data_IF_626564220827
#
_entry.id   IF_626564220827
#
_cell.length_a   1.000
_cell.length_b   1.000
_cell.length_c   1.000
_cell.angle_alpha   90.00
_cell.angle_beta   90.00
_cell.angle_gamma   90.00
#
_symmetry.space_group_name_H-M   'P 1'
#
loop_
_entity.id
_entity.type
_entity.pdbx_description
1 polymer ?
#
# COMPACT_ATOMS: atom_id res chain seq x y z
N UNK A 1 -20.06 12.62 37.79
CA UNK A 1 -19.18 11.95 37.39
C UNK A 1 -18.78 11.64 36.02
N UNK A 2 -18.27 11.32 35.43
CA UNK A 2 -17.20 10.86 33.88
C UNK A 2 -17.48 10.07 33.75
N UNK A 3 -18.37 9.23 33.03
CA UNK A 3 -18.09 7.57 33.03
C UNK A 3 -17.13 7.66 31.95
N UNK A 4 -16.24 6.68 32.27
CA UNK A 4 -15.33 6.14 31.54
C UNK A 4 -15.81 5.52 30.00
N UNK A 5 -15.45 5.99 28.98
CA UNK A 5 -15.71 5.46 27.43
C UNK A 5 -14.59 4.50 27.80
N UNK A 6 -15.02 3.08 27.70
CA UNK A 6 -14.00 1.90 27.15
C UNK A 6 -13.52 2.18 25.69
N UNK A 7 -12.97 2.70 25.10
CA UNK A 7 -12.66 2.42 23.81
C UNK A 7 -12.15 0.75 23.78
N UNK A 8 -12.57 0.02 23.15
CA UNK A 8 -12.51 -1.33 22.21
C UNK A 8 -11.11 -1.35 22.34
N UNK A 9 -10.39 -2.35 23.01
CA UNK A 9 -9.19 -2.66 22.63
C UNK A 9 -9.40 -3.65 21.55
N UNK A 10 -9.45 -3.25 20.24
CA UNK A 10 -9.76 -4.00 18.97
C UNK A 10 -8.22 -4.93 19.14
N UNK A 11 -8.37 -6.29 18.73
CA UNK A 11 -7.58 -7.21 18.31
C UNK A 11 -6.62 -6.53 17.12
N UNK A 12 -5.37 -5.89 17.40
CA UNK A 12 -4.52 -5.58 16.33
C UNK A 12 -4.54 -3.70 17.49
N UNK A 13 -4.96 -3.62 17.89
CA UNK A 13 -4.56 -1.87 18.14
C UNK A 13 -3.07 -1.66 18.71
N UNK A 14 -2.40 -1.34 17.99
CA UNK A 14 -0.76 -1.05 18.44
C UNK A 14 0.27 -2.02 17.87
N UNK A 15 -0.74 -2.75 17.30
CA UNK A 15 0.49 -3.78 15.92
C UNK A 15 1.74 -2.63 15.10
N UNK A 16 2.70 -2.42 15.69
CA UNK A 16 3.29 -1.76 14.87
C UNK A 16 3.53 -2.60 13.48
N UNK A 17 3.34 -1.81 12.36
CA UNK A 17 3.83 -2.84 11.26
C UNK A 17 5.43 -3.35 11.03
N UNK A 18 5.83 -4.26 11.02
CA UNK A 18 7.17 -5.02 11.03
C UNK A 18 7.17 -4.84 9.07
N UNK A 19 7.90 -3.55 9.08
CA UNK A 19 8.39 -3.83 7.70
C UNK A 19 9.89 -4.04 8.04
N UNK A 20 10.28 -5.61 7.18
CA UNK A 20 11.43 -6.28 7.48
C UNK A 20 12.58 -5.57 6.70
N UNK A 21 12.14 -4.27 5.73
CA UNK A 21 13.17 -3.82 4.79
C UNK A 21 13.17 -2.01 5.08
N UNK A 22 12.69 -1.74 6.06
CA UNK A 22 13.16 -0.49 6.77
C UNK A 22 11.91 0.23 6.94
N UNK A 23 11.86 1.77 6.89
CA UNK A 23 10.67 2.46 7.42
C UNK A 23 9.41 2.85 5.99
N UNK A 24 8.68 2.03 6.48
CA UNK A 24 7.94 2.08 5.08
C UNK A 24 6.98 3.64 5.15
N UNK A 25 6.65 4.04 3.72
CA UNK A 25 5.81 5.29 3.49
C UNK A 25 4.96 5.16 2.98
N UNK A 26 3.84 5.67 3.20
CA UNK A 26 2.58 5.33 3.08
C UNK A 26 2.27 6.43 1.77
N UNK A 27 1.97 6.22 0.53
CA UNK A 27 1.82 6.77 -0.50
C UNK A 27 0.41 6.57 -0.89
N UNK A 28 -0.56 7.53 -1.52
CA UNK A 28 -1.57 7.35 -2.00
C UNK A 28 -1.62 8.45 -3.50
N UNK A 29 -1.69 7.66 -4.84
CA UNK A 29 -1.65 7.56 -5.92
C UNK A 29 -2.96 7.58 -6.52
N UNK A 30 -3.36 8.32 -7.02
CA UNK A 30 -4.75 8.77 -8.26
C UNK A 30 -3.82 7.76 -9.28
N UNK A 31 -5.09 6.41 -9.99
CA UNK A 31 -4.63 6.15 -11.27
C UNK A 31 -6.19 5.67 -11.62
N UNK A 32 -5.92 6.67 -13.45
CA UNK A 32 -6.69 6.73 -14.35
C UNK A 32 -7.49 5.49 -14.38
N UNK A 33 -9.26 5.40 -14.69
CA UNK A 33 -10.02 4.18 -14.51
C UNK A 33 -9.90 3.36 -15.42
N UNK A 34 -9.10 3.78 -16.58
CA UNK A 34 -8.75 2.73 -17.79
C UNK A 34 -7.56 2.12 -17.42
N UNK A 35 -6.49 2.53 -16.29
CA UNK A 35 -5.74 1.79 -15.90
C UNK A 35 -5.73 0.80 -14.69
N UNK A 36 -6.84 0.82 -14.11
CA UNK A 36 -7.03 0.13 -12.91
C UNK A 36 -7.22 -1.65 -13.55
N UNK A 37 -7.77 -1.67 -14.43
CA UNK A 37 -8.13 -3.55 -14.84
C UNK A 37 -6.89 -4.09 -14.75
N UNK A 38 -5.91 -3.08 -15.47
CA UNK A 38 -4.46 -3.71 -15.89
C UNK A 38 -3.62 -3.87 -14.90
N UNK A 39 -3.56 -2.91 -13.40
CA UNK A 39 -3.08 -3.47 -12.68
C UNK A 39 -3.34 -4.69 -11.66
N UNK A 40 -4.95 -4.32 -11.88
CA UNK A 40 -5.44 -5.94 -10.86
C UNK A 40 -5.17 -7.00 -11.55
N UNK A 41 -5.26 -7.32 -12.96
CA UNK A 41 -4.27 -8.43 -13.93
C UNK A 41 -3.20 -8.81 -13.55
N UNK A 42 -2.46 -7.96 -13.67
CA UNK A 42 -0.75 -8.05 -13.23
C UNK A 42 -0.44 -8.13 -11.84
N UNK A 43 -1.27 -7.55 -11.24
CA UNK A 43 -1.78 -8.36 -9.28
C UNK A 43 -1.80 -9.65 -9.43
N UNK A 44 -2.50 -10.11 -9.84
CA UNK A 44 -3.46 -11.25 -10.06
C UNK A 44 -2.49 -12.75 -10.79
N UNK A 45 -1.69 -12.35 -11.81
CA UNK A 45 -0.91 -12.83 -12.95
C UNK A 45 0.65 -13.33 -12.17
N UNK A 46 0.74 -12.15 -11.16
CA UNK A 46 2.13 -11.92 -10.43
C UNK A 46 1.79 -12.11 -8.90
N UNK A 47 0.69 -13.15 -8.59
CA UNK A 47 0.09 -13.12 -7.10
C UNK A 47 0.68 -12.26 -6.19
N UNK A 48 0.49 -11.39 -6.23
CA UNK A 48 0.96 -9.34 -5.58
C UNK A 48 -0.14 -8.79 -5.46
N UNK A 49 -0.01 -7.87 -4.77
CA UNK A 49 -0.96 -7.12 -4.06
C UNK A 49 -1.10 -5.93 -5.42
N UNK A 50 -1.97 -4.96 -5.73
CA UNK A 50 -2.10 -4.04 -6.59
C UNK A 50 -0.90 -2.85 -6.43
N UNK A 51 -0.67 -3.00 -4.96
CA UNK A 51 0.10 -1.67 -4.55
C UNK A 51 1.70 -2.38 -5.01
N UNK A 52 1.81 -3.54 -4.89
CA UNK A 52 3.03 -3.80 -4.85
C UNK A 52 3.70 -4.02 -6.61
N UNK A 53 2.32 -3.78 -7.59
CA UNK A 53 2.48 -3.77 -9.08
C UNK A 53 2.79 -2.28 -9.17
N UNK A 54 1.65 -1.17 -8.80
CA UNK A 54 2.03 -0.23 -8.85
C UNK A 54 3.39 0.57 -8.52
N UNK A 55 4.23 0.35 -7.28
CA UNK A 55 5.23 0.52 -6.72
C UNK A 55 6.22 0.32 -8.11
N UNK A 56 6.18 -0.68 -8.22
CA UNK A 56 6.99 -1.50 -9.36
C UNK A 56 7.20 -0.54 -10.75
N UNK A 57 5.75 -0.14 -11.30
CA UNK A 57 5.76 0.58 -12.19
C UNK A 57 6.31 1.91 -11.71
N UNK A 58 6.27 2.66 -10.74
CA UNK A 58 6.65 3.91 -10.44
C UNK A 58 8.19 3.50 -10.31
N UNK A 59 8.52 2.82 -9.94
CA UNK A 59 10.27 2.92 -9.77
C UNK A 59 10.81 2.57 -11.35
N UNK A 60 10.24 1.78 -12.26
CA UNK A 60 10.43 1.51 -13.15
C UNK A 60 10.68 2.62 -14.13
N UNK A 61 9.69 3.76 -14.45
CA UNK A 61 9.44 4.88 -14.32
C UNK A 61 10.03 5.80 -14.19
N UNK A 62 10.70 5.76 -12.95
CA UNK A 62 11.41 6.58 -12.47
C UNK A 62 13.18 6.61 -12.99
N UNK A 63 13.35 5.35 -13.17
CA UNK A 63 14.89 4.44 -13.59
C UNK A 63 15.11 5.07 -14.94
N UNK A 64 13.82 5.32 -15.73
CA UNK A 64 13.56 5.59 -17.23
C UNK A 64 13.65 7.17 -17.33
N UNK A 65 13.81 7.83 -16.40
CA UNK A 65 13.44 9.54 -16.44
C UNK A 65 14.81 9.86 -16.05
N UNK A 66 16.01 9.11 -15.82
CA UNK A 66 17.08 9.49 -14.56
C UNK A 66 18.29 9.28 -15.66
N UNK A 67 18.02 8.21 -16.65
CA UNK A 67 19.12 7.81 -18.06
C UNK A 67 18.55 8.87 -18.91
#
# INVERSE_FOLDING_TARGET
MKKPTRGGRREGAGRKPKFDDGPAVQVSAQVPEGCKGWLEQQASDADVSVSEVAARVLVRAWRRSTK
#
